data_IF_573911735126
#
_entry.id   IF_573911735126
#
_cell.length_a   1.000
_cell.length_b   1.000
_cell.length_c   1.000
_cell.angle_alpha   90.00
_cell.angle_beta   90.00
_cell.angle_gamma   90.00
#
_symmetry.space_group_name_H-M   'P 1'
#
loop_
_entity.id
_entity.type
_entity.pdbx_description
1 polymer ?
#
# COMPACT_ATOMS: atom_id res chain seq x y z
N UNK A 1 -11.07 -36.81 -30.10
CA UNK A 1 -11.84 -35.74 -30.83
C UNK A 1 -13.21 -35.14 -30.38
N UNK A 2 -12.52 -34.09 -29.51
CA UNK A 2 -14.15 -33.71 -28.93
C UNK A 2 -13.99 -31.96 -29.26
N UNK A 3 -14.47 -31.86 -30.22
CA UNK A 3 -15.20 -30.46 -30.86
C UNK A 3 -15.30 -29.27 -29.67
N UNK A 4 -14.02 -28.27 -29.31
CA UNK A 4 -14.18 -27.50 -28.68
C UNK A 4 -15.22 -26.44 -29.81
N UNK A 5 -16.48 -26.48 -29.97
CA UNK A 5 -17.00 -25.58 -30.13
C UNK A 5 -17.04 -24.57 -28.73
N UNK A 6 -16.75 -23.17 -29.64
CA UNK A 6 -16.00 -22.04 -28.91
C UNK A 6 -17.75 -21.44 -28.04
N UNK A 7 -17.71 -21.57 -26.90
CA UNK A 7 -18.86 -21.73 -25.85
C UNK A 7 -19.14 -19.89 -26.22
N UNK A 8 -19.16 -19.40 -26.91
CA UNK A 8 -19.40 -18.09 -26.58
C UNK A 8 -20.75 -17.63 -26.04
N UNK A 9 -20.02 -17.02 -24.78
CA UNK A 9 -20.90 -16.99 -23.60
C UNK A 9 -21.94 -15.38 -23.56
N UNK A 10 -22.99 -15.13 -22.61
CA UNK A 10 -23.74 -14.60 -22.47
C UNK A 10 -23.08 -12.89 -22.63
N UNK A 11 -22.00 -13.25 -21.85
CA UNK A 11 -20.95 -11.73 -21.55
C UNK A 11 -20.04 -11.54 -22.91
N UNK A 12 -19.96 -12.58 -23.96
CA UNK A 12 -19.31 -12.21 -25.14
C UNK A 12 -20.65 -11.26 -26.42
N UNK A 13 -21.24 -12.30 -26.14
CA UNK A 13 -22.30 -11.34 -26.89
C UNK A 13 -22.59 -10.06 -26.34
N UNK A 14 -22.72 -9.46 -25.23
CA UNK A 14 -23.31 -8.26 -24.86
C UNK A 14 -22.04 -7.23 -24.65
N UNK A 15 -20.37 -7.89 -25.05
CA UNK A 15 -19.22 -6.89 -25.58
C UNK A 15 -20.06 -7.03 -26.87
N UNK A 16 -20.09 -7.84 -27.65
CA UNK A 16 -19.86 -7.62 -29.03
C UNK A 16 -21.16 -6.65 -29.39
N UNK A 17 -22.91 -6.59 -28.88
CA UNK A 17 -23.38 -5.50 -28.91
C UNK A 17 -23.08 -4.45 -28.78
N UNK A 18 -22.32 -4.17 -27.77
CA UNK A 18 -21.78 -2.88 -27.09
C UNK A 18 -20.97 -2.34 -28.48
N UNK A 19 -19.83 -3.05 -29.27
CA UNK A 19 -18.88 -3.19 -29.85
C UNK A 19 -19.95 -2.35 -31.43
N UNK A 20 -20.54 -3.61 -31.44
CA UNK A 20 -21.53 -2.73 -32.49
C UNK A 20 -22.35 -1.71 -33.11
N UNK A 21 -22.66 -1.38 -31.66
CA UNK A 21 -23.27 -0.42 -31.45
C UNK A 21 -22.31 0.79 -31.63
N UNK A 22 -21.08 0.73 -30.57
CA UNK A 22 -20.06 2.17 -31.22
C UNK A 22 -19.74 2.27 -32.82
N UNK A 23 -19.79 0.73 -33.69
CA UNK A 23 -19.37 0.88 -35.13
C UNK A 23 -20.92 1.90 -35.56
N UNK A 24 -21.96 1.95 -35.18
CA UNK A 24 -22.69 2.24 -35.57
C UNK A 24 -22.98 3.80 -35.60
N UNK A 25 -22.61 4.13 -34.08
CA UNK A 25 -23.13 5.25 -34.11
C UNK A 25 -21.61 5.94 -34.45
N UNK A 26 -20.18 5.31 -34.35
CA UNK A 26 -19.34 6.10 -35.76
C UNK A 26 -19.57 6.44 -37.17
N UNK A 27 -20.37 5.11 -37.96
CA UNK A 27 -21.48 5.57 -38.98
C UNK A 27 -22.00 6.66 -39.38
N UNK A 28 -23.03 6.66 -38.15
CA UNK A 28 -24.19 7.71 -38.09
C UNK A 28 -23.09 9.06 -38.06
N UNK A 29 -21.87 9.34 -36.96
CA UNK A 29 -21.26 10.49 -36.89
C UNK A 29 -21.13 10.87 -38.50
N UNK A 30 -19.90 9.65 -39.20
CA UNK A 30 -19.18 10.10 -40.40
C UNK A 30 -20.59 10.80 -41.37
N UNK A 31 -22.28 10.21 -41.06
CA UNK A 31 -23.12 10.68 -42.13
C UNK A 31 -24.16 12.07 -41.70
N UNK A 32 -23.52 12.21 -40.37
CA UNK A 32 -24.10 13.45 -40.04
C UNK A 32 -23.12 14.63 -40.80
N UNK A 33 -21.46 14.45 -40.36
CA UNK A 33 -20.38 15.32 -41.04
C UNK A 33 -20.62 15.58 -42.12
N UNK A 34 -21.11 14.50 -43.08
CA UNK A 34 -21.18 14.69 -44.48
C UNK A 34 -22.78 15.44 -45.23
N UNK A 35 -23.57 15.46 -43.96
CA UNK A 35 -25.05 16.39 -44.20
C UNK A 35 -24.68 17.76 -43.64
N UNK A 36 -23.75 18.14 -42.43
CA UNK A 36 -23.66 19.47 -42.20
C UNK A 36 -22.86 20.14 -43.13
N UNK A 37 -22.13 19.13 -43.34
CA UNK A 37 -21.02 20.03 -44.94
C UNK A 37 -21.87 20.33 -46.03
N UNK A 38 -22.98 19.50 -46.38
CA UNK A 38 -23.97 20.41 -47.76
C UNK A 38 -24.58 20.88 -47.36
N UNK A 39 -25.32 21.15 -46.16
CA UNK A 39 -25.84 22.37 -45.35
C UNK A 39 -25.17 23.40 -45.50
N UNK A 40 -24.08 23.95 -45.14
CA UNK A 40 -23.40 24.73 -44.98
C UNK A 40 -22.95 25.21 -46.89
N UNK A 41 -22.22 24.21 -47.42
CA UNK A 41 -22.48 24.57 -48.59
C UNK A 41 -23.63 25.05 -49.46
N UNK A 42 -24.61 24.75 -49.06
CA UNK A 42 -26.69 25.59 -49.32
C UNK A 42 -26.46 26.50 -48.49
N UNK A 43 -25.77 27.11 -47.88
CA UNK A 43 -26.10 28.20 -46.88
C UNK A 43 -25.25 29.14 -47.88
N UNK A 44 -23.86 28.70 -48.42
CA UNK A 44 -22.97 29.42 -48.82
C UNK A 44 -23.77 30.05 -50.11
N UNK A 45 -24.02 29.07 -50.83
CA UNK A 45 -25.01 29.36 -52.14
C UNK A 45 -26.42 30.24 -52.57
N UNK A 46 -27.07 30.37 -51.13
CA UNK A 46 -28.15 30.99 -50.74
C UNK A 46 -27.89 32.38 -50.43
N UNK A 47 -26.60 32.61 -49.73
CA UNK A 47 -26.29 33.95 -49.49
C UNK A 47 -25.12 34.76 -51.38
N UNK A 48 -24.90 34.21 -51.49
CA UNK A 48 -24.16 34.33 -53.19
C UNK A 48 -25.43 34.68 -53.71
N UNK A 49 -26.57 34.28 -53.36
CA UNK A 49 -27.66 34.52 -54.13
C UNK A 49 -28.71 35.67 -53.67
N UNK A 50 -28.34 36.19 -52.58
CA UNK A 50 -28.99 37.10 -51.80
C UNK A 50 -30.28 36.75 -50.56
N UNK A 51 -30.51 34.95 -51.10
CA UNK A 51 -31.74 34.55 -50.23
C UNK A 51 -31.36 34.32 -48.76
N UNK A 52 -31.27 35.44 -47.98
CA UNK A 52 -31.42 35.38 -46.62
C UNK A 52 -31.71 34.41 -45.76
N UNK A 53 -33.62 34.37 -45.85
CA UNK A 53 -34.19 33.36 -45.09
C UNK A 53 -34.05 32.20 -45.27
N UNK A 54 -33.70 31.86 -46.71
CA UNK A 54 -33.52 30.78 -47.41
C UNK A 54 -32.25 30.40 -46.25
N UNK A 55 -31.04 30.99 -46.21
CA UNK A 55 -29.71 30.89 -45.79
C UNK A 55 -30.24 30.37 -43.80
N UNK A 56 -30.81 31.27 -43.60
CA UNK A 56 -30.74 30.89 -42.31
C UNK A 56 -31.76 29.84 -41.54
N UNK A 57 -32.81 29.37 -42.63
CA UNK A 57 -33.10 27.67 -42.35
C UNK A 57 -32.07 26.75 -42.34
N UNK A 58 -31.15 27.13 -43.73
CA UNK A 58 -29.75 26.25 -44.02
C UNK A 58 -29.10 26.00 -42.53
N UNK A 59 -28.82 27.13 -41.83
CA UNK A 59 -27.86 27.43 -40.72
C UNK A 59 -28.79 27.18 -39.31
N UNK A 60 -30.03 26.80 -39.49
CA UNK A 60 -30.72 26.01 -38.29
C UNK A 60 -30.77 25.09 -38.01
N UNK A 61 -30.84 24.34 -39.57
CA UNK A 61 -30.60 22.92 -39.53
C UNK A 61 -29.39 22.37 -39.34
N UNK A 62 -28.03 23.39 -39.57
CA UNK A 62 -26.70 22.83 -39.23
C UNK A 62 -26.85 22.78 -37.69
N UNK A 63 -27.16 23.72 -37.54
CA UNK A 63 -27.11 23.81 -35.42
C UNK A 63 -27.50 22.99 -34.99
N UNK A 64 -29.05 22.57 -35.12
CA UNK A 64 -29.55 21.39 -35.15
C UNK A 64 -28.67 20.16 -35.34
N UNK A 65 -27.91 19.71 -36.26
CA UNK A 65 -27.31 18.43 -36.69
C UNK A 65 -25.70 18.40 -35.78
N UNK A 66 -25.86 19.74 -35.87
CA UNK A 66 -24.16 19.98 -34.73
C UNK A 66 -24.69 19.52 -33.06
N UNK A 67 -25.66 20.12 -32.83
CA UNK A 67 -26.25 19.45 -31.01
C UNK A 67 -26.32 18.14 -31.63
N UNK A 68 -26.74 17.36 -32.66
CA UNK A 68 -26.71 16.18 -32.37
C UNK A 68 -25.77 15.00 -32.62
N UNK A 69 -24.91 15.64 -33.55
CA UNK A 69 -23.40 15.10 -33.06
C UNK A 69 -22.80 15.39 -31.97
N UNK A 70 -22.55 16.37 -31.10
CA UNK A 70 -22.44 16.56 -29.74
C UNK A 70 -23.01 15.56 -28.91
N UNK A 71 -24.50 15.21 -29.14
CA UNK A 71 -24.59 13.90 -28.63
C UNK A 71 -24.54 12.89 -28.47
N UNK A 72 -23.92 12.50 -30.18
CA UNK A 72 -23.31 11.35 -30.02
C UNK A 72 -22.26 11.12 -29.66
N UNK A 73 -21.45 12.43 -30.19
CA UNK A 73 -19.98 12.12 -29.56
C UNK A 73 -20.21 11.81 -28.24
N UNK A 74 -21.18 12.30 -27.25
CA UNK A 74 -21.12 12.25 -25.68
C UNK A 74 -21.36 10.20 -25.44
N UNK A 75 -22.52 10.24 -26.20
CA UNK A 75 -22.78 8.57 -25.91
C UNK A 75 -21.74 7.50 -26.42
N UNK A 76 -20.85 8.14 -27.93
CA UNK A 76 -19.94 7.32 -27.69
C UNK A 76 -18.33 7.13 -26.61
N UNK A 77 -18.11 8.18 -26.43
CA UNK A 77 -17.09 7.96 -25.14
C UNK A 77 -17.76 7.25 -24.02
N UNK A 78 -18.96 7.75 -23.33
CA UNK A 78 -19.65 6.48 -22.77
C UNK A 78 -20.12 5.30 -23.34
N UNK A 79 -19.63 4.81 -24.33
CA UNK A 79 -19.92 3.11 -24.48
C UNK A 79 -18.62 2.81 -24.66
N UNK A 80 -17.34 4.03 -25.16
CA UNK A 80 -15.88 3.64 -24.63
C UNK A 80 -15.91 3.25 -23.36
N UNK A 81 -16.07 4.43 -22.56
CA UNK A 81 -15.81 4.07 -20.97
C UNK A 81 -16.33 2.75 -20.69
N UNK A 82 -17.22 2.48 -20.89
CA UNK A 82 -17.99 1.27 -20.59
C UNK A 82 -17.49 -0.06 -20.91
N UNK A 83 -17.17 0.13 -22.27
CA UNK A 83 -16.59 -1.05 -23.22
C UNK A 83 -15.24 -1.36 -22.32
N UNK A 84 -14.46 -0.59 -22.12
CA UNK A 84 -12.73 -0.40 -21.46
C UNK A 84 -13.08 -1.57 -19.83
N UNK A 85 -13.98 -0.50 -19.38
CA UNK A 85 -14.79 -0.71 -17.88
C UNK A 85 -15.22 -2.52 -17.70
N UNK A 86 -16.06 -3.24 -18.58
CA UNK A 86 -16.28 -4.72 -18.72
C UNK A 86 -14.62 -4.96 -19.27
N UNK A 87 -13.81 -4.96 -20.37
CA UNK A 87 -12.67 -5.11 -20.19
C UNK A 87 -11.75 -5.75 -19.11
N UNK A 88 -11.54 -4.70 -18.49
CA UNK A 88 -10.96 -4.30 -17.59
C UNK A 88 -11.40 -5.37 -16.18
N UNK A 89 -12.54 -5.18 -15.70
CA UNK A 89 -13.56 -6.13 -15.10
C UNK A 89 -13.49 -7.89 -15.30
N UNK A 90 -13.34 -8.17 -16.53
CA UNK A 90 -13.10 -9.63 -17.06
C UNK A 90 -11.65 -10.26 -16.84
N UNK A 91 -10.86 -9.23 -16.90
CA UNK A 91 -9.49 -9.15 -16.43
C UNK A 91 -8.98 -9.64 -14.91
N UNK A 92 -10.05 -8.74 -14.19
CA UNK A 92 -10.08 -8.71 -12.32
C UNK A 92 -10.16 -10.05 -12.12
N UNK A 93 -11.56 -10.29 -13.15
CA UNK A 93 -12.37 -11.84 -12.69
C UNK A 93 -11.50 -13.14 -12.79
N UNK A 94 -10.29 -12.69 -13.86
CA UNK A 94 -9.12 -13.87 -14.28
C UNK A 94 -8.24 -13.85 -13.12
N UNK A 95 -7.75 -12.73 -12.71
CA UNK A 95 -6.62 -12.45 -11.76
C UNK A 95 -7.40 -13.11 -10.35
N UNK A 96 -8.59 -12.85 -10.00
CA UNK A 96 -9.30 -13.68 -8.40
C UNK A 96 -9.37 -14.79 -8.91
N UNK A 97 -9.85 -15.44 -9.93
CA UNK A 97 -9.17 -17.09 -10.24
C UNK A 97 -8.02 -17.83 -10.32
N UNK A 98 -7.43 -16.79 -10.71
CA UNK A 98 -5.63 -17.45 -10.66
C UNK A 98 -5.05 -17.16 -9.05
N UNK A 99 -5.86 -16.41 -8.52
CA UNK A 99 -5.71 -15.89 -6.93
C UNK A 99 -6.29 -17.66 -6.04
N UNK A 100 -7.43 -17.30 -5.88
CA UNK A 100 -8.17 -18.31 -5.36
C UNK A 100 -7.54 -19.90 -5.69
N UNK A 101 -6.71 -19.92 -7.25
CA UNK A 101 -6.44 -21.41 -7.83
C UNK A 101 -5.09 -21.43 -6.28
N UNK A 102 -4.06 -20.76 -6.85
CA UNK A 102 -3.14 -20.72 -6.19
C UNK A 102 -2.81 -20.57 -4.73
N UNK A 103 -3.88 -20.59 -3.90
CA UNK A 103 -4.52 -20.46 -2.24
C UNK A 103 -5.02 -22.10 -2.19
N UNK A 104 -5.68 -22.50 -3.35
CA UNK A 104 -5.95 -23.91 -2.72
C UNK A 104 -5.05 -24.90 -3.07
N UNK A 105 -3.77 -24.79 -4.03
CA UNK A 105 -2.65 -25.43 -4.32
C UNK A 105 -1.97 -25.09 -2.99
N UNK A 106 -1.39 -23.92 -2.55
CA UNK A 106 -0.61 -23.17 -0.63
C UNK A 106 -1.53 -24.31 0.28
N UNK A 107 -2.91 -24.17 0.42
CA UNK A 107 -3.26 -25.32 0.92
C UNK A 107 -3.17 -26.98 1.39
N UNK A 108 -3.17 -27.32 -0.26
CA UNK A 108 -3.12 -28.41 -0.30
C UNK A 108 -1.55 -28.85 0.18
N UNK A 109 -0.36 -28.25 -0.49
CA UNK A 109 1.18 -27.80 0.53
C UNK A 109 0.94 -28.13 1.72
N UNK A 110 0.30 -27.13 2.51
CA UNK A 110 0.43 -27.13 3.85
C UNK A 110 0.03 -28.21 4.49
N UNK A 111 -1.18 -28.83 3.95
CA UNK A 111 -1.95 -29.91 4.33
C UNK A 111 -1.05 -31.44 4.05
N UNK A 112 -0.06 -31.61 2.99
CA UNK A 112 0.86 -32.25 2.96
C UNK A 112 2.42 -32.46 3.54
N UNK A 113 2.50 -30.95 3.97
CA UNK A 113 3.68 -30.49 4.93
C UNK A 113 3.36 -31.09 6.38
N UNK A 114 2.23 -31.41 6.73
CA UNK A 114 1.66 -32.03 8.06
C UNK A 114 0.77 -31.07 8.61
N UNK A 115 0.59 -29.57 7.97
CA UNK A 115 -0.20 -28.65 8.84
C UNK A 115 0.33 -28.14 9.78
N UNK A 116 -0.31 -26.96 10.88
CA UNK A 116 -0.03 -26.44 11.91
C UNK A 116 0.15 -28.21 13.11
N UNK A 117 -0.11 -28.70 13.20
CA UNK A 117 0.14 -30.08 13.84
C UNK A 117 1.25 -30.53 13.92
N UNK A 118 1.69 -30.93 12.44
CA UNK A 118 3.35 -31.78 12.15
C UNK A 118 4.43 -30.14 12.88
N UNK A 119 4.30 -28.81 12.69
CA UNK A 119 4.65 -27.50 12.61
C UNK A 119 4.90 -27.39 14.15
N UNK A 120 3.92 -27.93 15.14
CA UNK A 120 3.71 -27.62 16.73
C UNK A 120 4.54 -28.92 17.22
N UNK A 121 4.66 -30.03 16.47
CA UNK A 121 5.02 -31.14 16.84
C UNK A 121 6.62 -30.70 16.27
N UNK A 122 7.03 -30.41 15.62
CA UNK A 122 8.52 -30.96 15.20
C UNK A 122 9.30 -28.94 16.15
N UNK A 123 8.34 -28.18 16.51
CA UNK A 123 9.18 -27.37 17.69
C UNK A 123 8.94 -27.95 19.32
N UNK A 124 7.75 -28.69 19.35
CA UNK A 124 7.76 -29.25 20.93
C UNK A 124 9.29 -30.69 20.74
N UNK A 125 9.74 -31.03 19.50
CA UNK A 125 10.61 -32.19 19.24
C UNK A 125 12.06 -31.46 19.37
N UNK A 126 12.34 -30.25 19.10
CA UNK A 126 13.56 -29.70 19.08
C UNK A 126 13.30 -29.09 20.58
N UNK A 127 12.18 -28.53 20.91
CA UNK A 127 12.00 -27.92 22.29
C UNK A 127 13.11 -28.88 23.43
N UNK A 128 12.50 -30.03 23.08
CA UNK A 128 12.52 -31.70 24.14
C UNK A 128 14.15 -31.68 23.44
N UNK A 129 14.65 -31.54 22.32
CA UNK A 129 16.25 -31.80 22.00
C UNK A 129 17.21 -30.90 21.99
N UNK A 130 16.69 -29.77 22.56
CA UNK A 130 17.80 -28.59 23.48
C UNK A 130 17.74 -28.80 25.07
N UNK A 131 16.28 -29.17 25.52
CA UNK A 131 16.26 -29.76 26.94
C UNK A 131 17.33 -30.66 26.99
N UNK A 132 16.88 -31.83 26.42
CA UNK A 132 17.90 -33.10 26.47
C UNK A 132 19.15 -32.50 26.25
N UNK A 133 20.03 -31.98 25.11
CA UNK A 133 21.19 -31.05 24.80
C UNK A 133 21.77 -30.30 26.19
N UNK A 134 20.71 -29.71 26.78
CA UNK A 134 21.26 -29.14 28.21
C UNK A 134 21.46 -30.18 29.49
N UNK A 135 20.38 -31.17 29.71
CA UNK A 135 20.74 -31.85 30.61
C UNK A 135 21.96 -32.42 30.11
N UNK A 136 22.52 -33.25 29.39
CA UNK A 136 23.75 -33.80 28.66
C UNK A 136 25.11 -32.93 28.87
N UNK A 137 24.43 -31.67 28.99
CA UNK A 137 25.96 -31.00 28.56
C UNK A 137 25.73 -30.27 30.84
N UNK A 138 24.62 -30.99 30.97
CA UNK A 138 24.91 -30.31 32.77
C UNK A 138 25.55 -31.74 33.36
N UNK A 139 25.40 -32.78 32.97
CA UNK A 139 25.50 -33.78 32.89
C UNK A 139 26.94 -34.29 32.66
N UNK A 140 27.44 -33.91 31.53
CA UNK A 140 29.25 -34.12 30.77
C UNK A 140 29.40 -32.52 31.38
N UNK A 141 29.27 -31.89 31.91
CA UNK A 141 30.10 -30.58 32.66
C UNK A 141 30.27 -30.64 34.06
N UNK A 142 29.35 -31.91 34.58
CA UNK A 142 29.74 -32.42 36.05
C UNK A 142 31.36 -32.93 35.73
N UNK A 143 32.22 -32.65 35.78
CA UNK A 143 33.61 -32.80 36.60
C UNK A 143 34.85 -31.61 36.11
N UNK A 144 34.42 -30.10 36.27
CA UNK A 144 35.52 -29.30 36.42
C UNK A 144 35.95 -28.96 37.73
N UNK A 145 36.88 -29.38 38.47
CA UNK A 145 37.32 -29.38 39.74
C UNK A 145 37.12 -27.81 39.75
N UNK A 146 36.98 -27.52 41.10
CA UNK A 146 36.64 -25.82 41.30
C UNK A 146 37.93 -25.58 41.50
N UNK A 147 39.37 -25.80 40.99
CA UNK A 147 40.25 -25.93 40.86
C UNK A 147 40.88 -25.71 39.66
N UNK A 148 39.97 -26.36 38.57
CA UNK A 148 39.95 -26.40 36.73
C UNK A 148 39.04 -24.95 36.54
N UNK A 149 38.39 -24.79 37.78
CA UNK A 149 36.91 -23.18 37.79
C UNK A 149 38.26 -22.12 37.76
N UNK A 150 38.79 -21.79 38.77
CA UNK A 150 39.92 -20.99 39.37
C UNK A 150 41.12 -20.66 38.41
N UNK A 151 41.17 -21.60 37.55
CA UNK A 151 42.14 -21.57 36.73
C UNK A 151 41.79 -20.84 35.28
N UNK A 152 40.74 -21.50 35.04
CA UNK A 152 40.12 -21.13 33.41
C UNK A 152 40.09 -19.80 33.81
N UNK A 153 39.20 -19.02 35.29
CA UNK A 153 39.16 -17.80 35.62
C UNK A 153 40.21 -16.81 35.22
N UNK A 154 41.33 -17.29 36.30
CA UNK A 154 42.78 -17.06 35.50
C UNK A 154 42.84 -16.39 34.66
N UNK A 155 42.86 -17.33 33.47
CA UNK A 155 43.13 -17.40 32.09
C UNK A 155 42.07 -16.24 31.09
N UNK A 156 41.60 -16.60 31.73
CA UNK A 156 40.09 -15.08 31.30
C UNK A 156 40.44 -14.36 31.77
N UNK A 157 40.36 -13.88 32.78
CA UNK A 157 40.81 -12.61 33.53
C UNK A 157 42.44 -11.93 32.33
N UNK A 158 43.25 -12.99 32.30
CA UNK A 158 44.91 -13.13 31.53
C UNK A 158 44.17 -12.23 30.29
N UNK A 159 43.17 -13.12 29.59
CA UNK A 159 43.09 -12.90 28.50
C UNK A 159 42.00 -11.32 28.05
N UNK A 160 41.34 -10.95 29.26
CA UNK A 160 40.61 -9.58 29.52
C UNK A 160 41.72 -8.47 29.83
N UNK A 161 42.81 -8.71 30.21
CA UNK A 161 43.82 -7.42 30.73
C UNK A 161 44.30 -7.50 29.44
N UNK A 162 44.71 -8.81 28.31
CA UNK A 162 45.54 -8.54 27.33
C UNK A 162 45.23 -7.85 26.18
N UNK A 163 43.38 -7.95 26.02
CA UNK A 163 42.49 -7.21 25.13
C UNK A 163 42.64 -5.79 25.54
N UNK A 164 42.51 -5.20 26.76
CA UNK A 164 42.30 -4.45 27.64
C UNK A 164 43.19 -3.81 27.58
N UNK A 165 44.95 -4.28 27.56
CA UNK A 165 46.03 -3.71 27.29
C UNK A 165 45.82 -3.07 25.67
N UNK A 166 45.79 -3.96 25.09
CA UNK A 166 45.54 -3.25 23.83
C UNK A 166 45.05 -2.86 23.11
N UNK A 167 43.53 -2.48 23.50
CA UNK A 167 42.61 -1.67 23.87
C UNK A 167 43.22 -0.17 24.25
N UNK A 168 43.89 -0.19 25.22
CA UNK A 168 44.65 1.12 25.66
C UNK A 168 45.80 1.28 25.25
N UNK A 169 46.78 0.22 24.74
CA UNK A 169 47.57 0.73 23.57
C UNK A 169 46.87 1.75 22.16
N UNK A 170 45.99 0.74 22.00
CA UNK A 170 44.91 1.19 20.98
C UNK A 170 44.28 2.79 20.98
N UNK A 171 43.95 3.37 22.25
CA UNK A 171 43.78 4.48 22.89
C UNK A 171 44.09 5.02 24.31
N UNK A 172 45.32 5.46 24.14
CA UNK A 172 45.67 6.31 25.38
C UNK A 172 44.49 6.99 26.33
N UNK A 173 44.89 7.27 27.31
CA UNK A 173 43.74 8.11 28.36
C UNK A 173 44.05 9.57 28.62
N UNK A 174 43.39 10.38 27.85
CA UNK A 174 43.86 11.73 28.23
C UNK A 174 43.72 11.97 29.42
N UNK A 175 45.13 12.84 29.73
CA UNK A 175 45.00 13.20 31.09
C UNK A 175 44.50 14.63 31.05
N UNK A 176 43.28 14.54 32.26
CA UNK A 176 42.68 15.78 32.18
C UNK A 176 43.56 15.70 33.60
N UNK A 177 43.81 17.07 34.19
CA UNK A 177 44.33 17.74 35.36
C UNK A 177 42.96 18.50 35.82
N UNK A 178 42.47 17.85 36.92
CA UNK A 178 41.05 18.09 37.53
C UNK A 178 41.51 19.35 38.14
N UNK A 179 40.69 20.38 38.13
CA UNK A 179 41.19 22.11 38.77
C UNK A 179 40.57 21.74 40.54
N UNK A 180 41.52 22.60 41.41
CA UNK A 180 41.22 22.06 42.45
C UNK A 180 40.34 22.70 43.33
N UNK A 181 39.80 22.19 44.43
CA UNK A 181 38.13 22.19 45.29
C UNK A 181 38.38 23.57 45.76
N UNK A 182 37.32 24.88 46.09
CA UNK A 182 37.60 25.52 46.78
C UNK A 182 36.94 25.08 48.59
N UNK A 183 37.67 25.12 49.25
CA UNK A 183 37.36 25.20 51.02
C UNK A 183 35.78 26.58 51.29
N UNK A 184 34.98 25.75 50.87
CA UNK A 184 33.87 26.89 52.38
C UNK A 184 32.66 26.40 52.29
N UNK A 185 32.25 25.72 54.04
CA UNK A 185 31.52 25.32 54.78
C UNK A 185 29.94 25.96 54.24
N UNK A 186 28.90 24.68 54.18
CA UNK A 186 27.94 24.71 54.27
C UNK A 186 26.64 25.68 54.95
N UNK A 187 26.35 26.31 54.97
CA UNK A 187 25.05 26.87 56.08
C UNK A 187 23.35 26.03 55.56
N UNK A 188 22.95 25.03 56.90
CA UNK A 188 21.85 24.61 57.24
C UNK A 188 20.36 25.57 56.24
N UNK A 189 19.46 24.81 55.50
CA UNK A 189 18.25 25.69 55.84
C UNK A 189 16.96 25.53 56.40
N UNK A 190 16.60 26.53 56.59
CA UNK A 190 15.37 26.79 57.26
C UNK A 190 14.48 26.12 56.59
N UNK A 191 12.61 25.49 56.99
CA UNK A 191 11.74 24.74 56.59
C UNK A 191 10.66 25.64 56.31
N UNK A 192 10.00 25.54 55.42
CA UNK A 192 8.55 26.12 55.48
C UNK A 192 6.86 25.32 55.47
N UNK A 193 6.24 25.89 55.95
CA UNK A 193 4.61 25.10 56.77
C UNK A 193 4.14 24.76 55.36
N UNK A 194 3.09 23.45 55.37
CA UNK A 194 2.33 23.49 54.16
C UNK A 194 0.82 23.44 55.41
N UNK A 195 0.11 23.88 54.03
CA UNK A 195 -1.35 24.70 54.16
C UNK A 195 -2.04 23.97 53.20
N UNK A 196 -3.46 23.07 53.41
CA UNK A 196 -3.94 22.30 52.72
C UNK A 196 -5.25 23.35 51.76
N UNK A 197 -5.42 22.24 50.52
CA UNK A 197 -6.77 22.18 49.72
C UNK A 197 -7.54 23.61 49.56
N UNK A 198 -7.85 23.28 48.41
CA UNK A 198 -9.48 23.01 47.49
C UNK A 198 -9.57 23.53 46.67
N UNK A 199 -9.69 22.59 45.52
CA UNK A 199 -11.16 22.89 44.10
C UNK A 199 -12.17 23.13 45.06
N UNK A 200 -13.28 23.40 43.82
CA UNK A 200 -13.44 23.35 42.63
C UNK A 200 -14.85 24.47 41.88
N UNK A 201 -14.45 24.10 40.61
CA UNK A 201 -15.46 24.43 39.55
C UNK A 201 -16.52 25.57 39.46
N UNK A 202 -16.41 26.05 38.55
CA UNK A 202 -17.48 26.25 37.92
C UNK A 202 -17.32 28.35 36.74
N UNK A 203 -17.81 27.77 35.28
CA UNK A 203 -17.78 28.39 34.10
C UNK A 203 -18.47 30.05 34.68
N UNK A 204 -18.12 31.19 33.80
CA UNK A 204 -18.63 31.29 33.07
C UNK A 204 -18.46 32.79 31.73
N UNK A 205 -17.70 32.86 30.87
CA UNK A 205 -18.08 34.42 30.28
C UNK A 205 -16.96 35.51 30.60
N UNK A 206 -16.58 36.09 29.78
CA UNK A 206 -16.73 36.76 28.56
C UNK A 206 -16.12 37.67 28.55
N UNK A 207 -15.41 38.32 27.49
CA UNK A 207 -15.33 39.60 26.38
C UNK A 207 -13.82 40.71 27.87
N UNK A 208 -13.05 41.12 26.48
CA UNK A 208 -12.92 42.38 25.91
C UNK A 208 -11.63 43.10 26.99
N UNK A 209 -10.59 43.66 25.97
CA UNK A 209 -10.44 44.91 25.99
C UNK A 209 -9.69 45.83 27.19
N UNK A 210 -8.42 46.34 27.43
CA UNK A 210 -7.72 47.33 26.87
C UNK A 210 -6.49 46.88 26.98
#
# INVERSE_FOLDING_TARGET
MGGNASKVTAQDKAILDMKLQRDKLHQYQRRITVLTDKETAIAKQMLAKGDKPRALLALRRKKYQESLLQKTDAQLEQLEMLTSSVEFAMIQKDVVFGLQQGTKVLKEIHSEMGGIEHVEKLMGETADAIAYQKEVSDMLGGRISNQDEEEVEDELAALEASVAAEEAARNPPKQHKLPTVPDTEPVLPDEPEAEEAQQPVRTRQAMLAS
#
